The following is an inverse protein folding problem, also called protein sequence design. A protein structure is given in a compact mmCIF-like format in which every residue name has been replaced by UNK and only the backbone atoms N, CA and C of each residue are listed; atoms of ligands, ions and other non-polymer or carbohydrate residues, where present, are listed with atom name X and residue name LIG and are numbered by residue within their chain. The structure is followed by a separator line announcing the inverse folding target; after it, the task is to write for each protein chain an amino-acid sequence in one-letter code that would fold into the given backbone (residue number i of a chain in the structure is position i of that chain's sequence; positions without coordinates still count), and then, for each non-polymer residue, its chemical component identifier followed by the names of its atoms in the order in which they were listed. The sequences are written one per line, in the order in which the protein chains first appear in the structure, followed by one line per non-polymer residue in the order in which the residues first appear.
data_IF_752062346164
#
_entry.id   IF_752062346164
#
_cell.length_a   1.000
_cell.length_b   1.000
_cell.length_c   1.000
_cell.angle_alpha   90.00
_cell.angle_beta   90.00
_cell.angle_gamma   90.00
#
_symmetry.space_group_name_H-M   'P 1'
#
loop_
_entity.id
_entity.type
_entity.pdbx_description
1 polymer ?
#
# COMPACT_ATOMS: atom_id res chain seq x y z
N UNK A 1 30.28 5.14 3.68
CA UNK A 1 29.42 4.72 2.20
C UNK A 1 27.96 5.49 2.68
N UNK A 2 27.77 6.35 1.69
CA UNK A 2 25.91 7.21 1.70
C UNK A 2 25.24 6.02 1.20
N UNK A 3 25.16 5.04 1.91
CA UNK A 3 23.44 4.39 1.53
C UNK A 3 22.49 5.35 1.57
N UNK A 4 21.99 5.39 0.47
CA UNK A 4 20.97 6.28 0.38
C UNK A 4 19.73 5.79 0.73
N UNK A 5 19.17 6.03 2.22
CA UNK A 5 18.11 5.28 2.56
C UNK A 5 16.92 5.10 1.48
N UNK A 6 16.42 3.99 1.25
CA UNK A 6 15.35 4.11 -0.10
C UNK A 6 13.77 4.10 0.59
N UNK A 7 13.31 4.82 0.44
CA UNK A 7 11.90 5.25 0.88
C UNK A 7 10.97 4.43 -0.09
N UNK A 8 9.85 3.85 0.69
CA UNK A 8 9.01 2.71 0.07
C UNK A 8 7.50 4.23 0.49
N UNK A 9 6.88 2.88 0.11
CA UNK A 9 5.08 3.15 -0.57
C UNK A 9 4.20 2.05 -0.47
N UNK A 10 3.41 1.65 0.78
CA UNK A 10 2.33 0.46 0.24
C UNK A 10 1.59 1.14 -0.79
N UNK A 11 1.43 -0.05 -1.59
CA UNK A 11 -0.17 -0.06 -2.36
C UNK A 11 -0.95 -0.73 -2.24
N UNK A 12 -2.55 -0.33 -2.03
CA UNK A 12 -3.20 -1.77 -2.52
C UNK A 12 -4.80 -1.40 -3.34
N UNK A 13 -4.97 -2.65 -3.98
CA UNK A 13 -5.86 -2.78 -4.81
C UNK A 13 -7.42 -3.45 -4.38
N UNK A 14 -8.13 -2.41 -4.35
CA UNK A 14 -9.03 -3.19 -2.99
C UNK A 14 -10.94 -3.07 -4.03
N UNK A 15 -11.07 -3.41 -3.89
CA UNK A 15 -13.05 -3.56 -4.74
C UNK A 15 -13.39 -3.03 -4.24
N UNK A 16 -14.53 -1.97 -4.83
CA UNK A 16 -15.17 -0.51 -4.80
C UNK A 16 -16.43 -1.01 -3.21
N UNK A 17 -16.54 -2.02 -2.95
CA UNK A 17 -17.75 -2.15 -2.31
C UNK A 17 -16.67 -2.44 -0.64
N UNK A 18 -15.62 -2.73 -1.09
CA UNK A 18 -15.12 -2.75 0.71
C UNK A 18 -14.16 -1.86 1.23
N UNK A 19 -14.33 -1.77 2.70
CA UNK A 19 -13.89 -0.94 3.53
C UNK A 19 -11.84 -0.93 3.30
N UNK A 20 -11.53 0.15 3.51
CA UNK A 20 -10.04 0.34 3.48
C UNK A 20 -9.67 0.99 4.91
N UNK A 21 -8.40 0.24 5.03
CA UNK A 21 -7.82 0.85 6.19
C UNK A 21 -7.20 2.29 6.26
N UNK A 22 -7.40 2.91 7.52
CA UNK A 22 -7.12 4.45 7.31
C UNK A 22 -6.11 5.41 7.03
N UNK A 23 -5.30 4.04 6.93
CA UNK A 23 -3.75 4.84 6.73
C UNK A 23 -3.51 4.91 4.80
N UNK A 24 -4.45 4.90 4.29
CA UNK A 24 -4.41 4.82 2.74
C UNK A 24 -5.76 6.02 2.01
N UNK A 25 -5.09 6.44 1.33
CA UNK A 25 -5.25 7.82 0.78
C UNK A 25 -5.48 7.26 -0.79
N UNK A 26 -6.73 7.47 -1.24
CA UNK A 26 -7.25 6.98 -3.08
C UNK A 26 -6.12 7.59 -4.09
N UNK A 27 -5.44 6.58 -4.64
CA UNK A 27 -4.61 7.11 -5.67
C UNK A 27 -5.28 7.89 -6.54
N UNK A 28 -4.52 8.95 -7.31
CA UNK A 28 -4.88 9.87 -8.53
C UNK A 28 -5.03 8.66 -9.87
N UNK A 29 -4.35 7.96 -9.91
CA UNK A 29 -3.96 6.58 -11.18
C UNK A 29 -5.23 5.78 -10.87
N UNK A 30 -5.70 5.81 -11.66
CA UNK A 30 -7.04 4.75 -11.86
C UNK A 30 -6.58 3.82 -12.49
N UNK A 31 -6.06 2.11 -12.12
CA UNK A 31 -6.37 1.29 -12.79
C UNK A 31 -6.85 0.85 -13.90
N UNK A 32 -6.76 0.12 -14.75
CA UNK A 32 -7.67 -0.40 -16.07
C UNK A 32 -8.75 -1.47 -15.57
N UNK A 33 -9.26 -1.55 -14.50
CA UNK A 33 -9.94 -2.48 -13.78
C UNK A 33 -11.31 -1.52 -13.10
N UNK A 34 -12.44 -1.44 -13.70
CA UNK A 34 -13.33 -0.63 -12.96
C UNK A 34 -13.85 -1.01 -11.97
N UNK A 35 -13.86 -2.55 -11.43
CA UNK A 35 -14.13 -3.32 -10.25
C UNK A 35 -13.52 -3.15 -9.45
N UNK A 36 -12.26 -2.12 -9.23
CA UNK A 36 -11.02 -1.86 -8.15
C UNK A 36 -11.11 -0.34 -8.12
N UNK A 37 -10.54 0.01 -7.13
CA UNK A 37 -9.53 1.22 -6.46
C UNK A 37 -8.47 0.46 -6.06
N UNK A 38 -7.35 2.27 -6.49
CA UNK A 38 -6.14 1.59 -6.33
C UNK A 38 -5.92 3.00 -5.06
N UNK A 39 -5.04 2.43 -3.91
CA UNK A 39 -5.39 3.40 -2.48
C UNK A 39 -3.36 2.88 -2.41
N UNK A 40 -3.07 3.93 -1.30
CA UNK A 40 -1.41 4.39 -1.23
C UNK A 40 -1.30 4.77 -0.34
N UNK A 41 -0.50 4.55 0.84
CA UNK A 41 -0.08 4.50 2.15
C UNK A 41 0.79 6.27 2.23
N UNK A 42 1.65 6.99 2.93
CA UNK A 42 2.32 7.89 2.94
C UNK A 42 3.36 6.96 2.75
N UNK A 43 4.61 7.79 2.67
CA UNK A 43 5.90 7.55 2.53
C UNK A 43 6.78 7.12 3.60
N UNK A 44 7.53 5.85 3.52
CA UNK A 44 8.19 5.48 4.50
C UNK A 44 10.12 5.23 4.58
N UNK A 45 10.58 6.15 5.72
CA UNK A 45 12.02 5.60 5.44
C UNK A 45 12.21 4.31 5.95
N UNK A 46 13.13 3.81 4.94
CA UNK A 46 13.66 2.46 4.80
C UNK A 46 11.97 1.15 5.04
N UNK A 47 12.50 -0.05 4.61
CA UNK A 47 11.59 -1.24 4.62
C UNK A 47 10.34 -1.36 6.15
N UNK A 48 10.77 -1.45 7.18
CA UNK A 48 10.52 -1.79 8.64
C UNK A 48 8.82 -1.41 8.32
N UNK A 49 8.98 0.18 8.62
CA UNK A 49 7.37 0.77 8.59
C UNK A 49 6.61 0.32 7.00
N UNK A 50 6.92 0.60 6.00
CA UNK A 50 6.12 -0.43 5.04
C UNK A 50 5.79 -2.07 5.16
N UNK A 51 6.44 -2.61 5.98
CA UNK A 51 5.93 -3.89 6.26
C UNK A 51 5.02 -4.44 7.28
N UNK A 52 5.01 -3.15 8.26
CA UNK A 52 4.27 -3.38 9.51
C UNK A 52 2.91 -3.20 8.96
N UNK A 53 2.90 -1.53 8.00
CA UNK A 53 1.39 -1.69 7.20
C UNK A 53 0.82 -2.88 6.37
N UNK A 54 1.89 -3.27 5.78
CA UNK A 54 1.46 -4.31 5.20
C UNK A 54 0.74 -5.60 6.28
N UNK A 55 1.27 -5.85 7.33
CA UNK A 55 1.14 -6.80 8.20
C UNK A 55 -0.37 -6.39 8.86
N UNK A 56 -0.48 -5.02 8.89
CA UNK A 56 -2.15 -4.44 9.97
C UNK A 56 -3.04 -4.58 8.46
N UNK A 57 -3.02 -4.01 7.55
CA UNK A 57 -3.67 -4.32 5.98
C UNK A 57 -3.98 -5.29 5.82
N UNK A 58 -3.10 -6.88 6.35
CA UNK A 58 -3.73 -8.30 5.78
C UNK A 58 -4.22 -8.65 7.18
N UNK A 59 -3.88 -8.19 8.62
CA UNK A 59 -4.96 -8.25 9.62
C UNK A 59 -6.71 -8.05 9.32
N UNK A 60 -6.54 -6.69 8.80
CA UNK A 60 -7.63 -5.96 8.81
C UNK A 60 -8.42 -6.90 7.49
N UNK A 61 -7.75 -7.28 6.81
CA UNK A 61 -8.68 -8.03 5.90
C UNK A 61 -8.39 -9.70 5.80
N UNK A 62 -7.82 -9.93 6.87
CA UNK A 62 -7.87 -11.49 7.04
C UNK A 62 -9.46 -11.91 7.58
N UNK A 63 -10.40 -11.37 7.91
CA UNK A 63 -11.35 -11.87 8.78
C UNK A 63 -12.23 -11.84 7.07
N UNK A 64 -11.59 -11.25 5.80
CA UNK A 64 -12.77 -11.21 5.02
C UNK A 64 -12.42 -11.91 3.89
N UNK A 65 -11.76 -12.97 3.87
CA UNK A 65 -11.58 -13.86 3.03
C UNK A 65 -10.83 -13.05 1.65
N UNK A 66 -10.69 -11.94 1.86
CA UNK A 66 -10.26 -11.00 0.49
C UNK A 66 -8.84 -11.07 0.20
N UNK A 67 -8.38 -11.69 -1.47
CA UNK A 67 -6.97 -11.64 -1.97
C UNK A 67 -7.43 -10.14 -2.69
N UNK A 68 -5.91 -10.16 -1.68
CA UNK A 68 -5.04 -8.41 -2.24
C UNK A 68 -3.65 -8.67 -3.00
N UNK A 69 -3.09 -7.53 -3.02
CA UNK A 69 -1.93 -7.60 -3.68
C UNK A 69 -1.26 -6.41 -3.25
N UNK A 70 -0.11 -6.26 -2.61
CA UNK A 70 1.37 -5.68 -1.73
C UNK A 70 1.78 -5.64 -3.48
N UNK A 71 2.31 -4.03 -3.52
CA UNK A 71 3.61 -3.27 -3.81
C UNK A 71 4.19 -2.62 -3.28
N UNK A 72 5.47 -2.89 -3.44
CA UNK A 72 6.30 -1.67 -2.76
C UNK A 72 6.89 -1.07 -3.86
N UNK A 73 6.64 0.18 -4.23
CA UNK A 73 7.42 1.37 -4.83
C UNK A 73 8.70 1.84 -3.89
N UNK A 74 9.58 2.08 -4.85
CA UNK A 74 11.33 2.03 -4.23
C UNK A 74 11.49 3.58 -5.03
N UNK A 75 11.54 4.47 -4.52
CA UNK A 75 12.05 5.57 -4.81
C UNK A 75 13.48 5.97 -4.44
N UNK A 76 14.55 6.74 -5.03
CA UNK A 76 15.78 7.22 -4.36
C UNK A 76 15.44 8.40 -3.89
N UNK A 77 15.96 9.15 -2.57
CA UNK A 77 15.70 9.69 -1.98
C UNK A 77 16.23 11.33 -2.61
N UNK A 78 15.81 12.18 -3.69
CA UNK A 78 16.59 13.39 -3.87
C UNK A 78 17.56 13.93 -3.12
#
# INVERSE_FOLDING_TARGET
MKEGFKVFRVALLVPIEFDVPGEFEKSAVQPDLPEKQLFVSDWFDGIAGAKELMDDAAEFYGDRKIKYLFFREIRRPA
#
